data_IF_931557740217
#
_entry.id   IF_931557740217
#
_cell.length_a   1.000
_cell.length_b   1.000
_cell.length_c   1.000
_cell.angle_alpha   90.00
_cell.angle_beta   90.00
_cell.angle_gamma   90.00
#
_symmetry.space_group_name_H-M   'P 1'
#
loop_
_entity.id
_entity.type
_entity.pdbx_description
1 polymer ?
#
# COMPACT_ATOMS: atom_id res chain seq x y z
N UNK A 1 12.23 -3.79 -2.39
CA UNK A 1 12.94 -4.77 -3.30
C UNK A 1 12.15 -4.64 -4.84
N UNK A 2 11.36 -4.64 -5.46
CA UNK A 2 11.26 -4.47 -6.91
C UNK A 2 11.50 -2.86 -7.39
N UNK A 3 11.99 -2.00 -6.72
CA UNK A 3 13.06 -0.62 -7.01
C UNK A 3 14.57 -1.10 -6.91
N UNK A 4 15.06 -1.90 -6.15
CA UNK A 4 16.26 -2.21 -6.00
C UNK A 4 16.44 -3.26 -7.45
N UNK A 5 15.98 -4.12 -7.36
CA UNK A 5 15.84 -4.65 -8.83
C UNK A 5 15.99 -4.47 -9.94
N UNK A 6 15.22 -3.10 -10.37
CA UNK A 6 15.95 -2.05 -11.45
C UNK A 6 16.54 -1.59 -11.25
N UNK A 7 17.19 -1.26 -9.92
CA UNK A 7 18.88 -0.05 -10.10
C UNK A 7 18.10 1.03 -8.96
N UNK A 8 16.77 1.31 -8.85
CA UNK A 8 16.34 2.83 -8.57
C UNK A 8 16.38 2.59 -6.85
N UNK A 9 16.68 3.88 -6.07
CA UNK A 9 16.49 4.11 -4.98
C UNK A 9 15.44 4.84 -4.76
N UNK A 10 14.19 4.65 -3.80
CA UNK A 10 12.74 5.33 -3.08
C UNK A 10 12.96 5.70 -1.92
N UNK A 11 12.13 6.54 -1.66
CA UNK A 11 12.60 6.90 0.43
C UNK A 11 10.87 7.93 -0.03
N UNK A 12 9.78 7.21 0.28
CA UNK A 12 8.96 7.24 0.41
C UNK A 12 7.49 5.97 1.42
N UNK A 13 6.76 6.56 1.99
CA UNK A 13 5.82 5.69 2.80
C UNK A 13 4.62 4.72 2.01
N UNK A 14 4.11 5.95 1.08
CA UNK A 14 2.90 5.94 0.26
C UNK A 14 3.10 5.14 -0.56
N UNK A 15 3.21 3.72 -0.80
CA UNK A 15 2.36 2.49 -1.52
C UNK A 15 2.13 3.02 -3.08
N UNK A 16 0.97 3.72 -3.46
CA UNK A 16 0.29 4.34 -4.17
C UNK A 16 1.35 5.26 -4.86
N UNK A 17 1.71 6.26 -4.58
CA UNK A 17 2.80 6.78 -5.31
C UNK A 17 4.46 6.43 -5.10
N UNK A 18 4.83 5.36 -4.73
CA UNK A 18 5.74 4.36 -5.18
C UNK A 18 5.69 3.40 -6.88
N UNK A 19 4.43 2.84 -6.85
CA UNK A 19 3.76 2.25 -7.99
C UNK A 19 3.39 3.17 -8.83
N UNK A 20 2.45 4.30 -9.13
CA UNK A 20 2.90 5.30 -10.29
C UNK A 20 4.34 5.92 -10.71
N UNK A 21 4.75 5.77 -9.82
CA UNK A 21 6.72 6.43 -9.85
C UNK A 21 7.38 5.15 -10.71
N UNK A 22 6.94 3.89 -10.90
CA UNK A 22 7.43 2.68 -11.31
C UNK A 22 7.30 2.78 -12.77
N UNK A 23 7.73 3.62 -13.84
CA UNK A 23 7.04 3.68 -15.07
C UNK A 23 7.76 2.38 -15.75
N UNK A 24 9.06 1.52 -15.46
CA UNK A 24 8.71 0.62 -15.97
C UNK A 24 8.14 -0.60 -16.37
N UNK A 25 6.98 -0.59 -15.39
CA UNK A 25 5.57 -1.56 -15.32
C UNK A 25 4.88 -1.27 -15.70
N UNK A 26 3.96 -1.67 -16.51
CA UNK A 26 2.35 -1.17 -16.22
C UNK A 26 1.35 -1.54 -15.72
N UNK A 27 1.36 -0.33 -14.40
CA UNK A 27 0.51 -0.74 -13.37
C UNK A 27 -0.98 -0.67 -13.44
N UNK A 28 -1.89 -1.26 -13.32
CA UNK A 28 -3.09 -0.37 -12.94
C UNK A 28 -3.43 0.37 -12.65
N UNK A 29 -4.46 0.95 -12.98
CA UNK A 29 -4.93 1.81 -11.97
C UNK A 29 -5.61 1.48 -10.78
N UNK A 30 -6.27 0.40 -11.03
CA UNK A 30 -7.08 -0.81 -9.96
C UNK A 30 -6.00 -0.86 -9.03
N UNK A 31 -5.24 -1.35 -9.13
CA UNK A 31 -3.63 -1.64 -8.34
C UNK A 31 -3.30 -0.48 -7.53
N UNK A 32 -2.83 0.74 -8.32
CA UNK A 32 -2.69 2.10 -7.50
C UNK A 32 -3.73 2.58 -6.47
N UNK A 33 -5.23 2.24 -6.82
CA UNK A 33 -6.33 2.68 -6.28
C UNK A 33 -6.39 1.79 -4.74
N UNK A 34 -6.05 0.75 -5.22
CA UNK A 34 -5.63 -0.57 -3.94
C UNK A 34 -4.76 -0.07 -2.97
N UNK A 35 -3.61 0.08 -3.09
CA UNK A 35 -2.50 1.48 -2.75
C UNK A 35 -2.85 2.25 -1.88
N UNK A 36 -3.50 3.20 -2.37
CA UNK A 36 -4.27 4.82 -2.06
C UNK A 36 -5.31 4.17 -0.89
N UNK A 37 -5.71 3.43 -0.46
CA UNK A 37 -6.42 2.40 0.57
C UNK A 37 -5.16 2.35 1.61
N UNK A 38 -4.78 1.54 0.86
CA UNK A 38 -3.76 0.91 2.30
C UNK A 38 -2.72 2.29 3.09
N UNK A 39 -2.39 3.26 2.15
CA UNK A 39 -1.50 4.13 2.66
C UNK A 39 -2.32 5.05 3.56
N UNK A 40 -4.43 5.33 3.36
CA UNK A 40 -4.80 5.56 4.48
C UNK A 40 -4.66 5.25 6.02
N UNK A 41 -4.13 3.54 5.71
CA UNK A 41 -4.20 2.94 7.17
C UNK A 41 -2.89 3.10 7.96
N UNK A 42 -1.90 3.73 6.97
CA UNK A 42 -0.56 3.96 7.46
C UNK A 42 -0.52 5.15 8.95
N UNK A 43 -1.21 6.18 8.93
CA UNK A 43 -0.90 7.04 9.92
C UNK A 43 -2.38 6.55 11.06
N UNK A 44 -3.99 6.12 10.27
CA UNK A 44 -4.87 5.97 11.33
C UNK A 44 -4.52 4.82 11.84
N UNK A 45 -4.63 3.87 11.71
CA UNK A 45 -4.16 2.60 12.43
C UNK A 45 -3.08 2.28 13.90
N UNK A 46 -2.55 3.99 13.67
CA UNK A 46 -1.64 3.89 15.41
C UNK A 46 -1.61 5.18 15.91
N UNK A 47 -2.17 5.94 15.51
CA UNK A 47 -2.53 7.35 15.81
C UNK A 47 -3.31 8.11 16.80
N UNK A 48 -4.05 7.77 17.92
CA UNK A 48 -5.18 8.28 18.34
C UNK A 48 -5.84 9.71 17.97
N UNK A 49 -4.86 10.43 17.39
CA UNK A 49 -5.22 12.31 17.08
C UNK A 49 -5.14 12.16 16.07
N UNK A 50 -5.46 11.18 14.76
CA UNK A 50 -5.84 10.94 13.78
C UNK A 50 -7.47 11.22 13.55
N UNK A 51 -8.16 10.65 14.97
CA UNK A 51 -9.65 10.27 14.70
C UNK A 51 -9.96 11.67 15.56
N UNK A 52 -11.16 11.90 15.54
CA UNK A 52 -11.65 12.89 16.78
C UNK A 52 -12.52 12.39 17.97
N UNK A 53 -12.09 11.04 18.17
CA UNK A 53 -12.78 10.61 19.49
C UNK A 53 -12.04 8.84 19.17
N UNK A 54 -12.20 8.71 20.72
CA UNK A 54 -11.50 7.27 21.09
C UNK A 54 -10.19 6.39 20.48
N UNK A 55 -10.02 5.21 20.56
CA UNK A 55 -8.52 4.73 19.96
C UNK A 55 -8.59 4.45 18.92
N UNK A 56 -7.85 4.25 18.00
CA UNK A 56 -7.71 3.52 16.74
C UNK A 56 -8.27 2.80 16.29
N UNK A 57 -8.15 1.13 16.94
CA UNK A 57 -8.46 0.39 16.98
C UNK A 57 -10.16 -0.33 16.37
N UNK A 58 -10.96 1.20 17.49
CA UNK A 58 -12.01 0.80 17.55
C UNK A 58 -13.05 1.55 15.78
N UNK A 59 -11.91 1.85 15.03
CA UNK A 59 -12.19 2.60 13.75
C UNK A 59 -12.26 1.78 12.87
N UNK A 60 -12.08 0.09 12.95
CA UNK A 60 -11.80 -0.83 11.96
C UNK A 60 -12.62 -1.95 12.28
N UNK A 61 -13.60 -2.78 11.04
CA UNK A 61 -14.06 -3.77 11.43
C UNK A 61 -12.78 -4.56 10.55
N UNK A 62 -13.11 -6.06 10.83
CA UNK A 62 -12.49 -7.35 10.40
C UNK A 62 -12.88 -7.24 8.78
N UNK A 63 -13.67 -6.74 8.05
CA UNK A 63 -14.13 -6.29 6.70
C UNK A 63 -12.98 -5.79 6.45
N UNK A 64 -12.51 -4.26 7.38
CA UNK A 64 -11.53 -3.75 6.64
C UNK A 64 -10.28 -4.02 6.32
N UNK A 65 -9.96 -5.50 7.55
CA UNK A 65 -8.40 -5.89 8.00
C UNK A 65 -8.79 -6.86 6.49
N UNK A 66 -9.23 -7.85 6.29
CA UNK A 66 -9.64 -8.84 5.81
C UNK A 66 -9.22 -7.76 4.24
N UNK A 67 -10.07 -7.15 3.79
CA UNK A 67 -10.39 -6.12 2.67
C UNK A 67 -8.40 -5.59 2.47
N UNK A 68 -8.02 -5.00 3.56
CA UNK A 68 -6.45 -4.58 3.20
C UNK A 68 -5.86 -5.71 2.84
N UNK A 69 -5.53 -6.85 3.95
CA UNK A 69 -5.07 -7.96 3.61
C UNK A 69 -5.06 -8.32 2.14
N UNK A 70 -6.45 -8.21 1.53
CA UNK A 70 -6.26 -9.07 0.25
C UNK A 70 -5.38 -8.09 -0.70
N UNK A 71 -5.14 -6.42 -0.43
CA UNK A 71 -4.65 -5.40 -1.50
C UNK A 71 -3.39 -5.64 -1.22
N UNK A 72 -2.94 -5.88 0.31
CA UNK A 72 -1.32 -6.31 0.05
C UNK A 72 -1.26 -7.11 -0.61
N UNK A 73 -1.54 -8.34 -0.47
CA UNK A 73 -1.63 -9.19 -1.46
C UNK A 73 -1.31 -9.73 -2.86
N UNK A 74 -2.03 -8.52 -3.62
CA UNK A 74 -2.08 -8.36 -4.83
C UNK A 74 -1.23 -7.48 -5.52
N UNK A 75 -0.55 -5.87 -4.30
CA UNK A 75 0.65 -5.70 -4.47
C UNK A 75 1.65 -5.95 -4.44
N UNK A 76 2.06 -6.75 -3.68
CA UNK A 76 2.82 -7.97 -2.86
C UNK A 76 3.34 -8.93 -4.43
N UNK A 77 2.04 -9.94 -5.00
CA UNK A 77 1.94 -10.69 -5.88
C UNK A 77 2.96 -10.03 -7.32
N UNK A 78 2.64 -8.49 -7.46
CA UNK A 78 3.01 -7.68 -8.36
C UNK A 78 4.41 -7.14 -8.55
N UNK A 79 4.40 -7.23 -7.19
CA UNK A 79 6.07 -6.98 -7.08
C UNK A 79 6.71 -8.19 -7.13
N UNK A 80 6.28 -9.44 -6.74
CA UNK A 80 6.61 -10.56 -6.52
C UNK A 80 7.29 -11.30 -8.22
N UNK A 81 6.13 -11.24 -8.98
CA UNK A 81 6.30 -11.55 -10.41
C UNK A 81 7.11 -10.11 -11.22
N UNK A 82 7.36 -9.19 -10.83
CA UNK A 82 8.14 -8.23 -11.99
C UNK A 82 9.87 -8.36 -11.26
N UNK A 83 9.99 -8.83 -10.11
CA UNK A 83 11.11 -8.89 -9.48
C UNK A 83 12.10 -10.02 -10.03
N UNK A 84 11.01 -11.01 -10.42
CA UNK A 84 11.90 -13.00 -10.96
C UNK A 84 11.94 -12.78 -12.32
N UNK A 85 11.33 -11.62 -13.03
CA UNK A 85 12.22 -11.72 -14.81
C UNK A 85 13.14 -10.91 -14.54
#
# INVERSE_FOLDING_TARGET
ALYHSINKEIWSHSVSRMLLQLTEFDIDKSLADKAMELDRVYIGSRYPDYYTEGSPFEYYSIEDAKRCLNYAKEIFEFCNKNIRN
#
